data_IF_279866778652
#
_entry.id   IF_279866778652
#
_cell.length_a   1.000
_cell.length_b   1.000
_cell.length_c   1.000
_cell.angle_alpha   90.00
_cell.angle_beta   90.00
_cell.angle_gamma   90.00
#
_symmetry.space_group_name_H-M   'P 1'
#
loop_
_entity.id
_entity.type
_entity.pdbx_description
1 polymer ?
#
# COMPACT_ATOMS: atom_id res chain seq x y z
N UNK A 1 49.78 17.29 -20.04
CA UNK A 1 47.87 16.95 -19.52
C UNK A 1 48.26 16.05 -18.79
N UNK A 2 47.40 16.22 -17.79
CA UNK A 2 47.44 15.22 -16.57
C UNK A 2 46.26 14.85 -16.28
N UNK A 3 46.44 13.34 -16.52
CA UNK A 3 45.27 12.85 -15.93
C UNK A 3 45.08 12.34 -14.84
N UNK A 4 44.07 13.13 -14.52
CA UNK A 4 43.33 12.92 -13.22
C UNK A 4 42.59 11.88 -13.21
N UNK A 5 43.29 10.64 -12.97
CA UNK A 5 42.41 9.33 -12.20
C UNK A 5 41.65 10.07 -11.07
N UNK A 6 40.48 10.03 -11.28
CA UNK A 6 39.50 10.17 -10.38
C UNK A 6 39.37 9.12 -9.33
N UNK A 7 40.12 8.92 -8.25
CA UNK A 7 39.95 7.90 -7.17
C UNK A 7 39.19 8.36 -6.31
N UNK A 8 37.54 7.42 -7.34
CA UNK A 8 36.51 7.10 -5.68
C UNK A 8 37.20 6.29 -4.23
N UNK A 9 37.02 7.30 -3.55
CA UNK A 9 37.13 6.87 -2.32
C UNK A 9 36.31 5.79 -2.13
N UNK A 10 37.33 4.64 -1.52
CA UNK A 10 36.93 3.47 -1.15
C UNK A 10 36.61 3.41 0.83
N UNK A 11 35.29 3.85 0.49
CA UNK A 11 34.41 3.22 1.61
C UNK A 11 32.62 4.10 1.86
N UNK A 12 32.43 4.33 0.83
CA UNK A 12 31.12 4.59 0.56
C UNK A 12 30.04 3.59 0.68
N UNK A 13 28.94 3.16 1.62
CA UNK A 13 28.28 2.55 1.81
C UNK A 13 26.91 3.12 0.58
N UNK A 14 26.98 2.37 0.05
CA UNK A 14 25.79 2.45 -1.72
C UNK A 14 24.74 1.84 -0.90
N UNK A 15 23.31 2.61 -1.51
CA UNK A 15 22.41 2.90 -1.38
C UNK A 15 21.64 1.26 -1.73
N UNK A 16 22.11 1.05 -2.64
CA UNK A 16 21.36 -0.11 -3.51
C UNK A 16 21.78 -1.30 -2.68
N UNK A 17 23.43 -1.23 -2.09
CA UNK A 17 23.61 -2.33 -1.50
C UNK A 17 23.33 -2.86 0.09
N UNK A 18 22.95 -1.42 0.62
CA UNK A 18 22.02 -1.50 2.30
C UNK A 18 20.36 -2.05 1.57
N UNK A 19 19.94 -1.68 0.65
CA UNK A 19 18.65 -2.26 0.39
C UNK A 19 18.53 -3.77 -0.11
N UNK A 20 19.76 -4.29 -0.75
CA UNK A 20 20.12 -5.99 -0.94
C UNK A 20 20.31 -6.87 0.19
N UNK A 21 21.21 -5.92 1.28
CA UNK A 21 21.26 -6.48 2.19
C UNK A 21 19.84 -6.92 3.47
N UNK A 22 19.15 -5.52 3.23
CA UNK A 22 17.87 -5.42 4.04
C UNK A 22 16.93 -6.53 3.63
N UNK A 23 16.86 -6.56 2.03
CA UNK A 23 15.86 -7.53 1.39
C UNK A 23 16.27 -9.29 1.81
N UNK A 24 17.40 -9.63 1.94
CA UNK A 24 17.86 -11.10 2.79
C UNK A 24 17.93 -10.54 4.35
N UNK A 25 17.92 -9.93 4.74
CA UNK A 25 17.22 -10.04 6.67
C UNK A 25 15.72 -10.24 6.52
N UNK A 26 14.93 -9.60 5.01
CA UNK A 26 13.50 -9.40 5.35
C UNK A 26 13.01 -11.06 5.13
N UNK A 27 13.99 -11.82 3.92
CA UNK A 27 13.60 -13.31 3.61
C UNK A 27 14.01 -14.18 4.85
N UNK A 28 15.30 -13.50 5.76
CA UNK A 28 15.30 -14.66 7.16
C UNK A 28 14.23 -13.75 8.25
N UNK A 29 13.36 -13.19 7.85
CA UNK A 29 12.31 -12.79 9.30
C UNK A 29 12.78 -11.59 10.09
N UNK A 30 14.11 -11.06 9.72
CA UNK A 30 14.90 -10.50 10.58
C UNK A 30 13.85 -8.78 10.62
N UNK A 31 12.99 -8.55 10.54
CA UNK A 31 12.62 -7.79 10.64
C UNK A 31 12.90 -6.29 11.39
N UNK A 32 13.10 -6.43 12.69
CA UNK A 32 14.22 -5.04 13.18
C UNK A 32 14.84 -4.56 12.08
N UNK A 33 15.86 -5.66 12.26
CA UNK A 33 17.48 -5.44 11.73
C UNK A 33 17.26 -4.67 9.91
N UNK A 34 15.97 -5.03 9.23
CA UNK A 34 15.58 -5.21 7.80
C UNK A 34 15.30 -3.49 7.62
N UNK A 35 14.07 -3.41 8.67
CA UNK A 35 13.70 -1.64 8.65
C UNK A 35 14.83 -1.11 8.98
N UNK A 36 15.92 -1.18 10.01
CA UNK A 36 16.56 -0.54 10.04
C UNK A 36 17.84 -0.20 9.02
N UNK A 37 18.04 -0.99 8.30
CA UNK A 37 19.00 -1.54 7.26
C UNK A 37 17.99 -0.45 5.74
N UNK A 38 16.47 -0.61 5.55
CA UNK A 38 16.22 -0.30 4.69
C UNK A 38 15.98 1.49 4.99
N UNK A 39 15.87 1.82 6.36
CA UNK A 39 16.11 3.06 6.64
C UNK A 39 17.38 4.07 6.23
N UNK A 40 18.16 3.39 6.90
CA UNK A 40 19.41 3.69 6.64
C UNK A 40 20.07 3.73 5.14
N UNK A 41 19.32 3.19 4.19
CA UNK A 41 19.50 3.13 2.42
C UNK A 41 18.61 4.07 2.04
N UNK A 42 17.41 4.69 2.53
CA UNK A 42 16.60 5.86 2.42
C UNK A 42 17.34 6.90 2.54
N UNK A 43 17.78 7.31 3.97
CA UNK A 43 18.55 8.47 4.02
C UNK A 43 19.64 8.68 2.98
N UNK A 44 20.64 7.12 3.21
CA UNK A 44 21.65 7.55 2.06
C UNK A 44 21.01 8.03 0.74
N UNK A 45 20.05 7.67 0.32
CA UNK A 45 19.77 7.63 -0.87
C UNK A 45 19.23 9.07 -0.96
N UNK A 46 18.23 9.80 0.40
CA UNK A 46 18.24 10.91 0.43
C UNK A 46 18.87 12.28 0.46
N UNK A 47 20.38 11.64 0.92
CA UNK A 47 21.34 12.29 1.24
C UNK A 47 22.32 12.84 -0.45
N UNK A 48 22.02 11.38 -1.16
CA UNK A 48 23.07 11.68 -2.48
C UNK A 48 21.68 11.77 -3.27
N UNK A 49 20.47 12.55 -3.39
CA UNK A 49 19.73 13.20 -4.15
C UNK A 49 19.42 11.88 -5.04
N UNK A 50 19.20 10.85 -4.72
CA UNK A 50 18.74 9.72 -5.93
C UNK A 50 17.52 9.81 -5.96
N UNK A 51 16.98 9.30 -7.32
CA UNK A 51 15.69 8.84 -8.04
C UNK A 51 14.12 8.59 -6.97
N UNK A 52 13.82 9.55 -6.64
CA UNK A 52 12.34 10.28 -5.17
C UNK A 52 11.96 8.26 -4.81
N UNK A 53 11.23 7.57 -6.32
CA UNK A 53 10.77 6.31 -6.22
C UNK A 53 11.01 5.74 -5.25
N UNK A 54 12.68 5.57 -5.62
CA UNK A 54 13.88 4.69 -4.78
C UNK A 54 14.06 5.12 -3.71
N UNK A 55 13.65 6.62 -3.18
CA UNK A 55 13.85 6.85 -1.65
C UNK A 55 12.63 6.35 -0.93
N UNK A 56 11.13 6.78 -1.86
CA UNK A 56 9.53 6.66 -1.18
C UNK A 56 9.85 5.32 -0.63
N UNK A 57 10.09 4.09 -1.80
CA UNK A 57 10.10 2.82 -1.68
C UNK A 57 10.92 2.10 -0.09
N UNK A 58 12.14 2.64 -0.07
CA UNK A 58 12.90 2.22 0.89
C UNK A 58 11.88 2.69 2.31
N UNK A 59 11.77 4.45 2.81
CA UNK A 59 11.03 4.47 3.62
C UNK A 59 10.16 3.41 3.64
N UNK A 60 8.89 3.39 2.59
CA UNK A 60 7.83 2.28 2.55
C UNK A 60 8.17 0.67 3.15
N UNK A 61 9.38 0.57 2.80
CA UNK A 61 9.63 -1.09 3.03
C UNK A 61 10.37 -1.19 4.91
N UNK A 62 10.83 -0.22 4.71
CA UNK A 62 11.15 0.33 6.32
C UNK A 62 10.09 0.42 7.44
N UNK A 63 8.94 0.81 6.67
CA UNK A 63 7.67 1.08 7.72
C UNK A 63 6.86 -0.17 7.85
N UNK A 64 6.95 -1.09 6.88
CA UNK A 64 6.46 -2.25 6.92
C UNK A 64 7.06 -3.35 7.86
N UNK A 65 8.50 -3.36 7.87
CA UNK A 65 9.02 -4.00 8.97
C UNK A 65 8.99 -3.49 10.19
N UNK A 66 8.72 -2.06 10.62
CA UNK A 66 8.49 -1.92 11.86
C UNK A 66 7.42 -2.07 12.26
N UNK A 67 5.73 -2.16 11.32
CA UNK A 67 4.81 -2.61 12.03
C UNK A 67 4.39 -3.59 12.13
N UNK A 68 5.20 -4.67 11.19
CA UNK A 68 5.46 -6.13 11.64
C UNK A 68 6.00 -6.43 12.80
N UNK A 69 6.70 -5.04 13.76
CA UNK A 69 7.58 -5.30 14.97
C UNK A 69 6.79 -4.65 16.10
N UNK A 70 5.30 -4.20 15.74
CA UNK A 70 4.86 -2.91 16.86
C UNK A 70 5.21 -1.90 17.23
N UNK A 71 6.79 -1.54 15.96
CA UNK A 71 7.77 -0.11 16.32
C UNK A 71 6.52 1.08 15.64
N UNK A 72 6.66 1.77 16.79
CA UNK A 72 6.17 3.72 16.42
C UNK A 72 6.81 3.90 15.34
N UNK A 73 8.56 3.53 15.14
CA UNK A 73 8.87 4.65 13.76
C UNK A 73 8.55 4.04 12.32
N UNK A 74 7.63 3.05 12.08
CA UNK A 74 6.68 3.14 11.05
C UNK A 74 6.31 4.32 10.51
N UNK A 75 5.67 5.46 11.65
CA UNK A 75 5.04 6.78 11.58
C UNK A 75 6.14 7.72 10.66
N UNK A 76 7.45 7.45 10.99
CA UNK A 76 8.53 8.84 10.91
C UNK A 76 8.80 8.26 9.12
N UNK A 77 8.53 7.06 9.43
CA UNK A 77 9.16 6.17 7.40
C UNK A 77 7.45 6.60 6.81
N UNK A 78 6.42 6.74 7.12
CA UNK A 78 5.74 7.01 5.96
C UNK A 78 5.26 8.87 6.34
N UNK A 79 5.48 9.35 6.97
CA UNK A 79 5.94 10.51 7.11
C UNK A 79 7.28 11.48 6.28
N UNK A 80 7.76 10.72 6.42
CA UNK A 80 9.07 11.10 5.06
C UNK A 80 8.68 11.02 3.65
N UNK A 81 7.84 9.86 3.48
CA UNK A 81 7.54 9.36 2.00
C UNK A 81 6.42 10.44 2.00
N UNK A 82 5.72 10.96 2.63
CA UNK A 82 4.86 12.31 2.17
C UNK A 82 5.85 13.81 2.41
N UNK A 83 6.56 13.61 2.85
CA UNK A 83 7.63 14.90 2.69
C UNK A 83 8.24 15.14 1.40
N UNK A 84 8.66 13.93 0.90
CA UNK A 84 9.49 13.70 -0.34
C UNK A 84 8.51 13.91 -1.61
N UNK A 85 7.14 13.00 -1.42
CA UNK A 85 6.35 13.49 -2.26
C UNK A 85 5.62 15.12 -2.61
N UNK A 86 5.88 16.17 -1.34
CA UNK A 86 5.12 17.13 -1.01
C UNK A 86 6.39 18.12 -1.77
N UNK A 87 8.01 17.45 -1.59
CA UNK A 87 8.95 18.46 -2.13
C UNK A 87 9.12 18.49 -3.92
N UNK A 88 8.29 17.14 -4.01
CA UNK A 88 8.49 16.87 -5.46
C UNK A 88 7.07 17.65 -6.66
N UNK A 89 6.45 18.21 -5.25
CA UNK A 89 5.02 18.51 -5.95
C UNK A 89 4.14 17.53 -6.62
N UNK A 90 4.08 16.93 -5.89
CA UNK A 90 3.34 15.47 -5.88
C UNK A 90 2.07 15.55 -4.53
N UNK A 91 1.40 16.87 -4.79
CA UNK A 91 0.30 16.83 -3.66
C UNK A 91 -0.15 16.29 -3.72
N UNK A 92 -1.20 15.92 -4.70
CA UNK A 92 -2.67 15.12 -4.76
C UNK A 92 -1.99 13.47 -3.98
N UNK A 93 -0.68 12.84 -4.52
CA UNK A 93 -0.17 12.33 -4.05
C UNK A 93 0.18 11.63 -2.49
N UNK A 94 0.67 12.83 -2.15
CA UNK A 94 0.86 12.75 -0.63
C UNK A 94 0.06 12.96 -0.03
N UNK A 95 -1.28 13.80 -0.29
CA UNK A 95 -2.51 13.76 0.29
C UNK A 95 -3.35 12.26 0.61
N UNK A 96 -3.26 11.64 -0.70
CA UNK A 96 -3.87 10.25 -0.65
C UNK A 96 -2.35 9.60 0.18
N UNK A 97 -0.95 9.24 0.22
CA UNK A 97 -0.98 8.67 1.25
C UNK A 97 -0.69 9.00 2.37
N UNK A 98 -0.94 10.25 2.70
CA UNK A 98 -1.47 10.72 4.65
C UNK A 98 -2.51 9.74 5.13
N UNK A 99 -3.30 9.79 3.98
CA UNK A 99 -4.89 8.61 4.50
C UNK A 99 -4.38 7.22 4.34
N UNK A 100 -3.71 6.60 3.39
CA UNK A 100 -3.45 5.82 2.96
C UNK A 100 -2.64 4.85 4.55
N UNK A 101 -1.65 5.83 4.91
CA UNK A 101 -0.56 5.16 5.71
C UNK A 101 -1.22 5.77 7.31
N UNK A 102 -1.87 6.64 7.57
CA UNK A 102 -2.93 6.57 9.08
C UNK A 102 -3.95 5.66 8.52
N UNK A 103 -4.66 5.34 7.82
CA UNK A 103 -5.68 3.89 8.04
C UNK A 103 -4.13 2.73 8.31
N UNK A 104 -3.46 2.68 7.77
CA UNK A 104 -2.27 1.54 8.16
C UNK A 104 -1.93 1.33 9.84
N UNK A 105 -1.70 2.51 10.66
CA UNK A 105 -1.02 2.98 11.88
C UNK A 105 -2.70 2.96 12.20
N UNK A 106 -3.83 3.09 12.14
CA UNK A 106 -4.66 3.01 13.21
C UNK A 106 -5.16 1.51 12.93
N UNK A 107 -5.35 0.85 12.17
CA UNK A 107 -4.96 -0.56 12.28
C UNK A 107 -3.98 -1.50 13.03
N UNK A 108 -2.76 -1.21 13.10
CA UNK A 108 -2.08 -1.73 13.43
C UNK A 108 -1.08 -1.32 14.39
N UNK A 109 -1.75 -0.18 14.71
CA UNK A 109 -1.06 0.93 15.86
C UNK A 109 -1.69 2.16 17.19
N UNK A 110 -3.30 1.46 16.77
CA UNK A 110 -4.18 2.42 17.16
C UNK A 110 -3.76 3.20 18.80
N UNK A 111 -3.29 2.45 19.51
CA UNK A 111 -3.11 2.67 21.03
C UNK A 111 -2.02 3.89 20.92
N UNK A 112 -1.30 4.17 19.84
CA UNK A 112 -0.34 5.29 19.91
C UNK A 112 -0.72 6.31 19.20
N UNK A 113 -1.98 6.45 18.63
CA UNK A 113 -2.74 7.65 18.17
C UNK A 113 -1.87 8.86 17.03
N UNK A 114 -0.56 7.75 16.65
CA UNK A 114 0.01 8.74 15.43
C UNK A 114 -0.92 8.77 14.12
N UNK A 115 -1.41 7.73 14.34
CA UNK A 115 -2.68 7.87 12.85
C UNK A 115 -3.11 9.45 12.44
N UNK A 116 -3.84 10.28 13.41
CA UNK A 116 -3.90 11.35 13.69
C UNK A 116 -3.55 12.55 13.45
N UNK A 117 -1.93 12.28 13.20
CA UNK A 117 -0.71 13.50 12.68
C UNK A 117 -1.08 13.32 11.35
N UNK A 118 -1.18 12.27 10.53
CA UNK A 118 -0.92 12.03 9.15
C UNK A 118 -2.44 12.32 8.75
N UNK A 119 -3.62 12.15 9.10
CA UNK A 119 -5.13 12.56 8.93
C UNK A 119 -5.02 13.81 9.01
N UNK A 120 -4.35 14.78 10.13
CA UNK A 120 -4.22 16.15 10.39
C UNK A 120 -3.55 16.87 8.90
N UNK A 121 -2.34 16.29 8.60
CA UNK A 121 -1.35 16.32 7.84
C UNK A 121 -2.24 16.55 6.34
N UNK A 122 -2.79 15.83 5.97
CA UNK A 122 -3.44 15.02 4.77
C UNK A 122 -4.71 16.43 4.82
N UNK A 123 -5.44 16.88 5.45
CA UNK A 123 -6.51 18.25 5.34
C UNK A 123 -5.65 19.15 5.93
N UNK A 124 -4.91 19.51 6.08
CA UNK A 124 -4.01 20.64 6.15
C UNK A 124 -3.16 20.73 4.74
N UNK A 125 -2.89 19.57 4.13
CA UNK A 125 -2.53 19.83 2.92
C UNK A 125 -3.27 20.48 1.27
N UNK A 126 -4.57 19.44 1.93
CA UNK A 126 -5.74 19.94 0.82
C UNK A 126 -6.37 21.21 1.19
N UNK A 127 -6.37 21.94 2.05
CA UNK A 127 -6.73 23.07 2.73
C UNK A 127 -5.87 24.20 1.98
N UNK A 128 -4.13 23.85 1.90
CA UNK A 128 -3.12 24.54 1.89
C UNK A 128 -3.36 24.85 -0.27
N UNK A 129 -3.83 24.01 -0.62
CA UNK A 129 -4.06 24.04 -2.07
C UNK A 129 -5.42 23.92 -2.59
N UNK A 130 -6.28 24.46 -1.69
CA UNK A 130 -7.93 24.84 -2.54
C UNK A 130 -8.48 23.23 -2.89
N UNK A 131 -8.01 21.91 -2.71
CA UNK A 131 -8.26 20.82 -2.95
C UNK A 131 -9.85 19.93 -2.37
N UNK A 132 -10.65 20.30 -2.77
CA UNK A 132 -11.92 19.76 -2.91
C UNK A 132 -12.04 18.35 -2.73
N UNK A 133 -12.48 17.81 -1.84
CA UNK A 133 -13.39 16.30 -1.33
C UNK A 133 -13.88 16.16 -1.35
N UNK A 134 -14.99 15.22 -2.15
CA UNK A 134 -16.38 14.30 -2.30
C UNK A 134 -16.48 12.90 -2.08
N UNK A 135 -16.32 12.46 -0.69
CA UNK A 135 -16.25 10.91 -0.51
C UNK A 135 -17.29 10.03 -1.28
N UNK A 136 -16.66 9.19 -2.06
CA UNK A 136 -17.48 8.43 -2.89
C UNK A 136 -18.18 7.26 -2.21
N UNK A 137 -18.16 6.81 -0.81
CA UNK A 137 -18.94 6.21 0.29
C UNK A 137 -17.91 6.17 1.15
N UNK A 138 -18.93 6.39 2.48
CA UNK A 138 -18.07 6.10 3.84
C UNK A 138 -18.36 5.40 4.45
N UNK A 139 -19.44 4.30 4.09
CA UNK A 139 -19.77 3.01 4.40
C UNK A 139 -19.35 2.20 3.58
N UNK A 140 -19.00 0.55 3.58
CA UNK A 140 -19.19 -0.10 2.77
C UNK A 140 -20.63 -1.52 3.23
N UNK A 141 -21.17 -1.86 2.89
CA UNK A 141 -22.50 -2.34 3.83
C UNK A 141 -22.11 -4.03 2.54
N UNK A 142 -21.57 -4.99 3.14
CA UNK A 142 -20.94 -6.13 2.60
C UNK A 142 -22.40 -6.98 2.07
N UNK A 143 -22.32 -7.24 0.81
CA UNK A 143 -23.71 -7.54 0.23
C UNK A 143 -24.10 -8.90 0.82
N UNK A 144 -25.12 -8.88 1.61
CA UNK A 144 -25.74 -10.76 1.90
C UNK A 144 -26.05 -11.34 0.67
N UNK A 145 -25.42 -12.41 0.35
CA UNK A 145 -25.78 -13.42 -0.99
C UNK A 145 -25.49 -14.66 -0.40
N UNK A 146 -26.56 -15.05 -1.45
CA UNK A 146 -27.04 -16.90 -0.35
C UNK A 146 -25.87 -17.79 -1.43
N UNK A 147 -25.87 -18.90 -0.55
CA UNK A 147 -24.47 -19.79 -0.76
C UNK A 147 -25.29 -20.45 -2.01
N UNK A 148 -24.15 -20.66 -2.78
CA UNK A 148 -24.36 -21.11 -4.24
C UNK A 148 -25.24 -19.98 -5.86
N UNK A 149 -25.19 -18.75 -5.05
CA UNK A 149 -25.90 -17.78 -5.85
C UNK A 149 -24.69 -17.16 -6.83
N UNK A 150 -23.94 -17.98 -7.61
CA UNK A 150 -22.98 -17.52 -8.40
C UNK A 150 -23.45 -16.07 -9.22
N UNK A 151 -24.73 -15.57 -9.42
CA UNK A 151 -24.42 -14.56 -10.36
C UNK A 151 -25.02 -13.34 -9.71
N UNK A 152 -25.47 -13.57 -8.18
CA UNK A 152 -25.80 -12.58 -7.85
C UNK A 152 -24.48 -11.91 -7.33
N UNK A 153 -23.72 -13.18 -6.78
CA UNK A 153 -22.23 -13.07 -6.48
C UNK A 153 -20.99 -12.23 -7.80
N UNK A 154 -21.62 -12.45 -8.22
CA UNK A 154 -20.32 -12.31 -9.68
C UNK A 154 -21.25 -10.32 -10.24
N UNK A 155 -22.57 -10.15 -9.78
CA UNK A 155 -22.78 -8.92 -9.97
C UNK A 155 -22.53 -8.22 -9.21
N UNK A 156 -22.46 -8.57 -7.67
CA UNK A 156 -21.83 -7.81 -6.43
C UNK A 156 -20.12 -7.36 -6.55
N UNK A 157 -19.51 -8.25 -7.10
CA UNK A 157 -18.12 -8.24 -7.34
C UNK A 157 -18.04 -6.70 -8.67
N UNK A 158 -18.70 -7.53 -9.55
CA UNK A 158 -18.21 -6.18 -10.99
C UNK A 158 -19.18 -5.27 -10.33
N UNK A 159 -20.30 -4.75 -9.32
CA UNK A 159 -20.50 -3.43 -9.01
C UNK A 159 -19.54 -2.77 -7.79
N UNK A 160 -18.56 -3.39 -6.98
CA UNK A 160 -17.81 -3.51 -6.29
C UNK A 160 -16.95 -3.11 -6.87
N UNK A 161 -16.82 -3.45 -7.76
CA UNK A 161 -14.95 -3.39 -8.69
C UNK A 161 -15.27 -1.40 -9.71
N UNK A 162 -16.63 -1.32 -9.97
CA UNK A 162 -16.87 -0.41 -10.57
C UNK A 162 -17.22 1.35 -9.90
N UNK A 163 -17.63 0.48 -8.11
CA UNK A 163 -17.32 0.99 -7.18
C UNK A 163 -16.05 1.87 -7.22
N UNK A 164 -15.36 0.68 -6.67
CA UNK A 164 -13.63 0.89 -6.28
C UNK A 164 -13.32 2.18 -7.05
N UNK A 165 -13.57 2.43 -8.64
CA UNK A 165 -12.80 2.54 -9.90
C UNK A 165 -13.51 4.26 -9.51
N UNK A 166 -14.47 4.46 -8.71
CA UNK A 166 -14.56 5.84 -8.24
C UNK A 166 -13.77 6.64 -7.72
N UNK A 167 -13.19 6.38 -6.93
CA UNK A 167 -12.25 6.99 -6.34
C UNK A 167 -11.20 7.22 -7.02
N UNK A 168 -10.56 6.70 -8.31
CA UNK A 168 -9.23 7.15 -8.77
C UNK A 168 -9.57 8.22 -9.58
N UNK A 169 -9.00 9.08 -9.69
CA UNK A 169 -8.73 10.57 -10.76
C UNK A 169 -7.64 10.17 -11.44
N UNK A 170 -8.34 10.57 -12.57
CA UNK A 170 -8.31 10.47 -14.05
C UNK A 170 -7.61 11.48 -14.66
N UNK A 171 -6.20 11.64 -14.96
CA UNK A 171 -5.80 12.91 -15.77
C UNK A 171 -4.98 12.47 -17.34
N UNK A 172 -5.33 13.49 -17.65
CA UNK A 172 -4.26 13.32 -19.54
C UNK A 172 -3.05 13.69 -19.33
N UNK A 173 -2.32 12.95 -19.43
CA UNK A 173 -0.72 12.97 -19.19
C UNK A 173 -0.10 12.34 -20.67
N UNK A 174 0.73 13.57 -21.23
CA UNK A 174 1.07 13.16 -22.70
C UNK A 174 0.20 12.47 -23.77
N UNK A 175 -1.27 12.74 -23.70
CA UNK A 175 -2.44 12.29 -24.53
C UNK A 175 -3.45 11.29 -24.03
N UNK A 176 -2.75 10.42 -22.86
CA UNK A 176 -2.81 9.25 -22.22
C UNK A 176 -3.65 9.43 -21.06
N UNK A 177 -4.82 8.77 -20.58
CA UNK A 177 -5.16 9.26 -19.97
C UNK A 177 -4.64 7.87 -18.57
N UNK A 178 -4.25 8.16 -17.30
CA UNK A 178 -3.62 7.57 -16.48
C UNK A 178 -4.19 7.87 -15.60
N UNK A 179 -4.13 6.90 -14.17
CA UNK A 179 -4.66 7.26 -12.68
C UNK A 179 -3.80 7.74 -12.21
N UNK A 180 -3.69 8.98 -11.58
CA UNK A 180 -2.88 9.98 -11.02
C UNK A 180 -2.68 9.76 -9.24
N UNK A 181 -4.01 9.39 -8.59
CA UNK A 181 -4.05 9.88 -7.68
C UNK A 181 -5.15 9.02 -6.92
N UNK A 182 -6.17 8.76 -6.09
CA UNK A 182 -7.00 8.85 -5.13
C UNK A 182 -7.62 9.72 -3.99
N UNK A 183 -8.71 9.57 -4.85
CA UNK A 183 -9.42 10.96 -3.66
C UNK A 183 -10.48 10.31 -2.96
N UNK A 184 -9.53 10.29 -1.45
CA UNK A 184 -9.58 9.61 -0.29
C UNK A 184 -9.35 10.46 0.73
N UNK A 185 -10.38 10.51 1.83
CA UNK A 185 -10.00 11.21 3.34
C UNK A 185 -10.29 10.00 4.17
N UNK A 186 -10.04 10.73 5.56
CA UNK A 186 -10.17 10.17 6.95
C UNK A 186 -11.61 9.34 7.11
N UNK A 187 -13.00 9.82 6.41
CA UNK A 187 -14.37 9.49 6.40
C UNK A 187 -14.41 8.22 5.28
N UNK A 188 -13.84 8.17 4.18
CA UNK A 188 -13.82 7.10 3.22
C UNK A 188 -13.34 5.98 3.41
N UNK A 189 -11.35 6.45 3.99
CA UNK A 189 -10.39 5.51 3.94
C UNK A 189 -11.31 3.65 4.22
N UNK A 190 -12.02 4.18 5.34
CA UNK A 190 -12.48 2.70 6.43
C UNK A 190 -13.35 1.71 5.32
N UNK A 191 -13.99 2.19 4.72
CA UNK A 191 -15.19 1.88 3.87
C UNK A 191 -14.83 1.46 2.04
N UNK A 192 -13.51 2.51 1.89
CA UNK A 192 -12.64 1.98 0.33
C UNK A 192 -12.01 0.50 0.55
N UNK A 193 -11.04 0.78 1.93
CA UNK A 193 -10.36 -1.06 2.70
C UNK A 193 -11.61 -1.81 2.34
N UNK A 194 -12.47 -2.01 3.46
CA UNK A 194 -13.89 -3.12 3.58
C UNK A 194 -14.28 -2.83 1.82
N UNK A 195 -14.08 -2.07 1.08
CA UNK A 195 -14.17 -2.43 -0.28
C UNK A 195 -13.60 -3.78 -0.77
N UNK A 196 -12.23 -3.13 -0.79
CA UNK A 196 -10.84 -3.55 -1.07
C UNK A 196 -10.66 -5.03 -0.89
N UNK A 197 -11.38 -5.28 0.32
CA UNK A 197 -11.10 -6.43 1.21
C UNK A 197 -12.04 -7.34 0.43
N UNK A 198 -13.56 -7.28 0.44
CA UNK A 198 -14.36 -7.76 -0.39
C UNK A 198 -14.22 -8.32 -1.61
N UNK A 199 -13.76 -7.51 -2.35
CA UNK A 199 -13.49 -8.00 -3.84
C UNK A 199 -11.83 -8.55 -4.00
N UNK A 200 -11.20 -8.96 -2.96
CA UNK A 200 -9.98 -9.32 -2.71
C UNK A 200 -10.40 -10.70 -2.41
N UNK A 201 -11.27 -11.15 -1.24
CA UNK A 201 -12.02 -12.31 -1.16
C UNK A 201 -12.91 -13.29 -1.97
N UNK A 202 -13.55 -12.29 -2.23
CA UNK A 202 -14.20 -12.69 -3.59
C UNK A 202 -14.43 -13.62 -4.76
N UNK A 203 -12.63 -12.60 -5.36
CA UNK A 203 -12.00 -13.22 -6.70
C UNK A 203 -10.75 -13.91 -5.70
N UNK A 204 -10.55 -14.31 -5.05
CA UNK A 204 -9.81 -15.39 -4.48
C UNK A 204 -10.71 -16.54 -4.24
N UNK A 205 -11.89 -16.49 -4.00
CA UNK A 205 -13.04 -17.97 -3.82
C UNK A 205 -12.76 -18.49 -5.04
N UNK A 206 -13.58 -17.71 -6.35
CA UNK A 206 -13.56 -18.28 -7.50
C UNK A 206 -12.27 -18.97 -8.14
N UNK A 207 -11.00 -18.20 -7.76
CA UNK A 207 -10.03 -18.95 -8.14
C UNK A 207 -10.01 -20.33 -7.26
N UNK A 208 -9.95 -20.39 -6.47
CA UNK A 208 -10.09 -22.23 -5.89
C UNK A 208 -11.40 -22.67 -6.01
N UNK A 209 -12.37 -22.27 -6.84
CA UNK A 209 -13.71 -22.61 -7.07
C UNK A 209 -13.14 -23.72 -8.24
N UNK A 210 -12.77 -22.47 -9.16
CA UNK A 210 -11.52 -23.10 -10.75
C UNK A 210 -10.89 -23.96 -10.75
N UNK A 211 -10.03 -23.98 -9.35
CA UNK A 211 -9.08 -24.92 -9.68
C UNK A 211 -9.43 -26.27 -8.27
N UNK A 212 -10.55 -26.64 -8.16
CA UNK A 212 -10.53 -27.83 -7.72
C UNK A 212 -10.27 -28.70 -7.95
N UNK A 213 -9.17 -29.45 -7.27
CA UNK A 213 -8.85 -30.90 -8.05
C UNK A 213 -9.02 -32.21 -8.17
N UNK A 214 -9.46 -32.46 -9.67
CA UNK A 214 -10.15 -33.45 -9.95
C UNK A 214 -10.14 -34.96 -8.98
N UNK A 215 -9.38 -34.81 -7.72
CA UNK A 215 -9.15 -36.03 -6.94
C UNK A 215 -10.21 -35.75 -5.53
N UNK A 216 -11.41 -34.59 -5.88
CA UNK A 216 -12.10 -34.27 -4.39
C UNK A 216 -13.71 -34.84 -4.91
N UNK A 217 -13.58 -35.76 -6.12
CA UNK A 217 -15.24 -36.87 -5.81
C UNK A 217 -15.04 -38.04 -5.17
N UNK A 218 -15.28 -38.06 -3.61
CA UNK A 218 -15.55 -39.16 -3.17
C UNK A 218 -16.45 -40.09 -3.55
N UNK A 219 -15.48 -41.31 -3.59
CA UNK A 219 -16.14 -42.50 -4.18
C UNK A 219 -17.14 -42.92 -3.52
N UNK A 220 -18.62 -42.31 -3.65
CA UNK A 220 -19.58 -43.24 -3.17
C UNK A 220 -19.68 -44.87 -3.26
N UNK A 221 -19.05 -45.71 -2.29
CA UNK A 221 -18.80 -46.94 -2.03
C UNK A 221 -20.13 -47.33 -1.56
N UNK A 222 -21.41 -46.79 -1.97
CA UNK A 222 -22.66 -48.24 -1.84
C UNK A 222 -22.04 -49.71 -1.54
N UNK A 223 -21.85 -49.74 -0.23
CA UNK A 223 -21.51 -51.49 -0.53
C UNK A 223 -23.04 -51.92 -0.38
N UNK A 224 -23.63 -53.09 -1.35
CA UNK A 224 -25.11 -53.47 -1.29
C UNK A 224 -24.87 -54.84 -0.48
N UNK A 225 -24.91 -54.88 0.88
CA UNK A 225 -25.42 -56.19 1.59
C UNK A 225 -26.76 -57.23 0.79
N UNK A 226 -26.45 -57.92 0.21
CA UNK A 226 -26.97 -59.10 -0.06
C UNK A 226 -26.18 -60.42 -0.82
#
# INVERSE_FOLDING_TARGET
MDHVESTRPKSNIDAWDLMCKANILMEKNQFKEAADTYYESAEIATAQEIRSDFIKERYEDAAKCYLKTKDVRAYECYNKVVDVNVKNGQINRAIQKCFEYGYLLFVELKEEGLYEKLYRKGEDLRLLHDLQHSCVITKFDVPVIEENDEKTLQQAVSDAVDLRKKFQVKELVNGKRVITHESICRNCIQARADLDEFIQEETSRKVKSVFKPLWSMEYDQTINDY
#
